data_IF_732114341739
#
_entry.id   IF_732114341739
#
_cell.length_a   1.000
_cell.length_b   1.000
_cell.length_c   1.000
_cell.angle_alpha   90.00
_cell.angle_beta   90.00
_cell.angle_gamma   90.00
#
_symmetry.space_group_name_H-M   'P 1'
#
loop_
_entity.id
_entity.type
_entity.pdbx_description
1 polymer ?
2 non-polymer ?
3 non-polymer ?
4 non-polymer ?
5 water ?
#
# COMPACT_ATOMS: atom_id res chain seq x y z
N UNK A 2 -5.89 21.61 3.43
CA UNK A 2 -6.19 20.28 2.76
C UNK A 2 -6.93 20.48 1.42
N UNK A 3 -6.37 19.96 0.31
CA UNK A 3 -7.17 19.96 -0.93
C UNK A 3 -8.44 19.11 -0.82
N UNK A 4 -9.47 19.47 -1.57
CA UNK A 4 -10.72 18.68 -1.56
C UNK A 4 -10.56 17.32 -2.19
N UNK A 5 -9.69 17.24 -3.19
CA UNK A 5 -9.31 15.99 -3.85
C UNK A 5 -7.82 15.85 -3.93
N UNK A 6 -7.37 14.59 -3.86
CA UNK A 6 -5.94 14.26 -4.02
C UNK A 6 -5.85 13.01 -4.89
N UNK A 7 -4.88 12.99 -5.81
CA UNK A 7 -4.60 11.81 -6.59
C UNK A 7 -3.09 11.83 -6.91
N UNK A 8 -2.35 11.03 -6.14
CA UNK A 8 -0.89 11.00 -6.27
C UNK A 8 -0.36 10.46 -7.61
N UNK A 9 -1.20 9.83 -8.43
CA UNK A 9 -0.81 9.45 -9.81
C UNK A 9 -0.54 10.69 -10.68
N UNK A 10 -1.31 11.76 -10.47
CA UNK A 10 -1.12 13.05 -11.14
C UNK A 10 0.26 13.65 -10.89
N UNK A 11 0.91 13.31 -9.78
CA UNK A 11 2.28 13.75 -9.53
C UNK A 11 3.35 12.71 -9.86
N UNK A 12 3.00 11.66 -10.57
CA UNK A 12 3.97 10.65 -10.98
C UNK A 12 4.57 9.88 -9.80
N UNK A 13 3.84 9.78 -8.69
CA UNK A 13 4.33 9.13 -7.46
C UNK A 13 3.86 7.68 -7.29
N UNK A 14 3.18 7.13 -8.31
CA UNK A 14 2.53 5.81 -8.23
C UNK A 14 2.92 4.96 -9.46
N UNK A 15 3.50 3.78 -9.20
CA UNK A 15 3.94 2.87 -10.24
C UNK A 15 2.76 2.10 -10.80
N UNK A 16 3.00 1.39 -11.90
CA UNK A 16 1.99 0.51 -12.47
C UNK A 16 1.38 -0.47 -11.43
N UNK A 17 0.11 -0.77 -11.65
CA UNK A 17 -0.60 -1.72 -10.81
C UNK A 17 0.02 -3.10 -11.02
N UNK A 18 0.32 -3.78 -9.91
CA UNK A 18 0.89 -5.12 -9.93
C UNK A 18 -0.16 -6.22 -9.74
N UNK A 19 0.24 -7.45 -10.04
CA UNK A 19 -0.66 -8.60 -10.03
C UNK A 19 -0.03 -9.60 -9.07
N UNK A 20 -0.59 -9.69 -7.85
CA UNK A 20 -0.03 -10.62 -6.86
C UNK A 20 -0.19 -12.11 -7.20
N UNK A 21 -1.17 -12.42 -8.04
CA UNK A 21 -1.43 -13.79 -8.44
C UNK A 21 -1.84 -14.59 -7.22
N UNK A 22 -1.36 -15.82 -7.15
CA UNK A 22 -1.82 -16.78 -6.14
C UNK A 22 -0.99 -16.75 -4.85
N UNK A 23 -0.38 -15.62 -4.52
CA UNK A 23 0.45 -15.48 -3.35
C UNK A 23 -0.16 -14.36 -2.50
N UNK A 24 -0.43 -14.67 -1.23
CA UNK A 24 -1.03 -13.73 -0.30
C UNK A 24 0.02 -12.77 0.27
N UNK A 25 0.59 -11.97 -0.61
CA UNK A 25 1.64 -11.04 -0.27
C UNK A 25 1.17 -9.59 -0.43
N UNK A 26 -0.13 -9.34 -0.21
CA UNK A 26 -0.68 -7.99 -0.36
C UNK A 26 0.05 -7.00 0.54
N UNK A 27 0.38 -7.45 1.74
CA UNK A 27 1.19 -6.66 2.66
C UNK A 27 2.47 -6.09 2.01
N UNK A 28 3.15 -6.89 1.19
CA UNK A 28 4.38 -6.46 0.55
C UNK A 28 4.14 -5.45 -0.53
N UNK A 29 3.12 -5.67 -1.35
CA UNK A 29 2.80 -4.71 -2.38
C UNK A 29 2.39 -3.37 -1.77
N UNK A 30 1.64 -3.42 -0.67
CA UNK A 30 1.19 -2.22 0.00
C UNK A 30 2.39 -1.43 0.52
N UNK A 31 3.34 -2.13 1.14
CA UNK A 31 4.53 -1.47 1.67
C UNK A 31 5.39 -0.87 0.58
N UNK A 32 5.74 -1.64 -0.44
CA UNK A 32 6.58 -1.07 -1.52
C UNK A 32 5.88 0.10 -2.20
N UNK A 33 4.56 0.03 -2.39
CA UNK A 33 3.80 1.10 -3.00
C UNK A 33 4.00 2.42 -2.27
N UNK A 34 3.95 2.35 -0.94
CA UNK A 34 4.10 3.53 -0.10
C UNK A 34 5.48 4.12 -0.19
N UNK A 35 6.50 3.26 -0.16
CA UNK A 35 7.89 3.73 -0.23
C UNK A 35 8.27 4.26 -1.61
N UNK A 36 7.72 3.66 -2.68
CA UNK A 36 7.89 4.14 -4.06
C UNK A 36 7.53 5.61 -4.16
N UNK A 37 6.42 6.00 -3.56
CA UNK A 37 5.97 7.39 -3.58
C UNK A 37 6.96 8.33 -2.89
N UNK A 38 7.49 7.87 -1.76
CA UNK A 38 8.50 8.64 -1.02
C UNK A 38 9.82 8.79 -1.78
N UNK A 39 10.25 7.73 -2.43
CA UNK A 39 11.45 7.75 -3.24
C UNK A 39 11.33 8.78 -4.35
N UNK A 40 10.16 8.81 -5.00
CA UNK A 40 9.89 9.78 -6.06
C UNK A 40 9.86 11.19 -5.50
N UNK A 41 9.15 11.38 -4.39
CA UNK A 41 9.09 12.69 -3.71
C UNK A 41 10.48 13.23 -3.36
N UNK A 42 11.38 12.35 -2.90
CA UNK A 42 12.67 12.75 -2.39
C UNK A 42 13.76 12.86 -3.45
N UNK A 43 13.63 12.12 -4.55
CA UNK A 43 14.68 12.08 -5.58
C UNK A 43 14.21 12.41 -6.98
N UNK A 44 12.90 12.53 -7.21
CA UNK A 44 12.36 12.65 -8.56
C UNK A 44 12.36 11.40 -9.43
N UNK A 45 12.84 10.27 -8.94
CA UNK A 45 12.83 9.03 -9.72
C UNK A 45 11.73 8.09 -9.22
N UNK A 46 10.96 7.54 -10.15
CA UNK A 46 9.92 6.56 -9.84
C UNK A 46 10.43 5.21 -10.27
N UNK A 47 10.56 4.29 -9.34
CA UNK A 47 10.98 2.94 -9.69
C UNK A 47 10.20 1.97 -8.83
N UNK A 48 9.69 0.91 -9.47
CA UNK A 48 9.06 -0.20 -8.74
C UNK A 48 10.08 -0.89 -7.87
N UNK A 49 9.70 -1.04 -6.60
CA UNK A 49 10.54 -1.72 -5.59
C UNK A 49 10.08 -3.17 -5.41
N UNK A 50 10.96 -3.99 -4.88
CA UNK A 50 10.79 -5.43 -4.93
C UNK A 50 9.89 -5.95 -3.79
N UNK A 51 8.63 -6.20 -4.08
CA UNK A 51 7.75 -6.97 -3.18
C UNK A 51 8.37 -8.34 -2.84
N UNK A 52 9.08 -8.95 -3.79
CA UNK A 52 9.69 -10.27 -3.57
C UNK A 52 10.78 -10.26 -2.50
N UNK A 53 11.60 -9.21 -2.51
CA UNK A 53 12.61 -8.91 -1.49
C UNK A 53 11.96 -9.01 -0.11
N UNK A 54 10.78 -8.42 0.03
CA UNK A 54 10.05 -8.45 1.30
C UNK A 54 9.55 -9.87 1.63
N UNK A 55 8.92 -10.51 0.64
CA UNK A 55 8.42 -11.91 0.81
C UNK A 55 9.54 -12.84 1.26
N UNK A 56 10.70 -12.76 0.62
CA UNK A 56 11.80 -13.66 0.93
C UNK A 56 12.57 -13.32 2.20
N UNK A 57 12.70 -12.03 2.52
CA UNK A 57 13.65 -11.56 3.56
C UNK A 57 13.05 -11.00 4.82
N UNK A 58 11.85 -10.44 4.73
CA UNK A 58 11.17 -9.90 5.91
C UNK A 58 10.25 -11.01 6.38
N UNK A 59 10.78 -11.84 7.28
CA UNK A 59 10.14 -13.07 7.69
C UNK A 59 9.90 -13.10 9.24
N UNK A 60 10.41 -14.11 9.92
CA UNK A 60 9.97 -14.37 11.30
C UNK A 60 10.36 -13.26 12.30
N UNK A 61 11.44 -12.55 12.03
CA UNK A 61 11.81 -11.41 12.86
C UNK A 61 10.75 -10.27 12.81
N UNK A 62 10.01 -10.18 11.69
CA UNK A 62 9.01 -9.14 11.45
C UNK A 62 7.58 -9.66 11.54
N UNK A 63 7.43 -10.91 12.00
CA UNK A 63 6.13 -11.53 12.10
C UNK A 63 5.43 -11.77 10.78
N UNK A 64 6.19 -11.89 9.70
CA UNK A 64 5.65 -12.00 8.36
C UNK A 64 5.88 -13.40 7.83
N UNK A 65 4.96 -13.86 6.98
CA UNK A 65 4.97 -15.23 6.46
C UNK A 65 4.87 -15.33 4.93
N UNK A 66 5.47 -14.37 4.23
CA UNK A 66 5.51 -14.37 2.79
C UNK A 66 4.16 -14.45 2.12
N UNK A 67 3.95 -15.52 1.36
CA UNK A 67 2.68 -15.71 0.65
C UNK A 67 1.50 -16.05 1.57
N UNK A 68 1.78 -16.32 2.85
CA UNK A 68 0.73 -16.49 3.88
C UNK A 68 0.49 -15.23 4.77
N UNK A 69 0.91 -14.06 4.32
CA UNK A 69 0.52 -12.82 4.95
C UNK A 69 1.61 -12.16 5.76
N UNK A 70 1.26 -11.01 6.32
CA UNK A 70 2.22 -10.13 6.96
C UNK A 70 1.67 -8.72 7.15
N UNK A 71 2.58 -7.82 7.48
CA UNK A 71 2.24 -6.46 7.93
C UNK A 71 3.17 -5.46 7.25
N UNK A 72 2.57 -4.37 6.81
CA UNK A 72 3.30 -3.24 6.23
C UNK A 72 4.26 -2.58 7.21
N UNK A 73 3.84 -2.40 8.46
CA UNK A 73 4.69 -1.75 9.49
C UNK A 73 6.03 -2.47 9.65
N UNK A 74 5.95 -3.78 9.84
CA UNK A 74 7.17 -4.56 10.08
C UNK A 74 7.98 -4.76 8.78
N UNK A 75 7.29 -4.76 7.65
CA UNK A 75 7.98 -4.65 6.34
C UNK A 75 8.87 -3.40 6.30
N UNK A 76 8.35 -2.24 6.72
CA UNK A 76 9.13 -1.02 6.74
C UNK A 76 10.30 -1.17 7.70
N UNK A 77 10.09 -1.84 8.84
CA UNK A 77 11.19 -2.06 9.82
C UNK A 77 12.29 -2.92 9.24
N UNK A 78 11.91 -3.90 8.42
CA UNK A 78 12.89 -4.69 7.71
C UNK A 78 13.77 -3.80 6.84
N UNK A 79 13.12 -2.94 6.06
CA UNK A 79 13.82 -2.01 5.13
C UNK A 79 14.77 -1.11 5.93
N UNK A 80 14.31 -0.67 7.09
CA UNK A 80 15.14 0.14 8.01
C UNK A 80 16.36 -0.64 8.49
N UNK A 81 16.11 -1.80 9.07
CA UNK A 81 17.15 -2.70 9.60
C UNK A 81 18.17 -3.11 8.54
N UNK A 82 17.66 -3.42 7.35
CA UNK A 82 18.46 -3.92 6.23
C UNK A 82 19.27 -2.82 5.51
N UNK A 83 19.00 -1.57 5.82
CA UNK A 83 19.57 -0.45 5.08
C UNK A 83 19.27 -0.49 3.58
N UNK A 84 18.11 -1.00 3.21
CA UNK A 84 17.74 -0.99 1.82
C UNK A 84 16.77 -2.06 1.37
N UNK A 85 16.24 -1.81 0.19
CA UNK A 85 15.39 -2.76 -0.54
C UNK A 85 15.77 -2.69 -2.02
N UNK A 86 15.76 -3.83 -2.71
CA UNK A 86 16.05 -3.85 -4.14
C UNK A 86 14.92 -3.32 -5.01
N UNK A 87 15.28 -2.91 -6.22
CA UNK A 87 14.31 -2.61 -7.26
C UNK A 87 13.61 -3.91 -7.67
N UNK A 88 12.36 -3.76 -8.08
CA UNK A 88 11.59 -4.88 -8.64
C UNK A 88 12.28 -5.48 -9.86
N UNK A 89 12.82 -4.65 -10.73
CA UNK A 89 13.54 -5.12 -11.92
C UNK A 89 14.70 -6.08 -11.59
N UNK A 90 15.49 -5.73 -10.57
CA UNK A 90 16.59 -6.57 -10.10
C UNK A 90 16.20 -7.80 -9.30
N UNK A 91 15.07 -7.72 -8.59
CA UNK A 91 14.61 -8.79 -7.69
C UNK A 91 13.13 -9.00 -7.98
N UNK A 92 12.83 -9.68 -9.12
CA UNK A 92 11.45 -9.73 -9.61
C UNK A 92 10.54 -10.66 -8.84
N UNK A 93 9.26 -10.46 -9.07
CA UNK A 93 8.20 -11.06 -8.30
C UNK A 93 7.76 -12.40 -8.92
N UNK A 94 7.77 -13.45 -8.11
CA UNK A 94 7.52 -14.82 -8.54
C UNK A 94 6.30 -15.43 -7.88
N UNK A 95 5.60 -14.69 -7.02
CA UNK A 95 4.38 -15.18 -6.39
C UNK A 95 4.59 -16.51 -5.65
N UNK A 96 5.71 -16.63 -4.96
CA UNK A 96 6.00 -17.79 -4.14
C UNK A 96 7.14 -17.46 -3.19
N UNK A 97 7.22 -18.18 -2.08
CA UNK A 97 8.26 -17.96 -1.09
C UNK A 97 9.57 -18.41 -1.68
N UNK A 98 10.59 -17.57 -1.57
CA UNK A 98 11.94 -17.96 -1.94
C UNK A 98 12.92 -17.67 -0.81
N UNK A 99 14.08 -18.28 -0.95
CA UNK A 99 15.29 -17.88 -0.24
C UNK A 99 15.57 -16.36 -0.39
N UNK A 100 15.92 -15.71 0.72
CA UNK A 100 16.33 -14.30 0.70
C UNK A 100 17.54 -14.05 -0.20
N UNK A 101 17.34 -13.28 -1.26
CA UNK A 101 18.40 -12.95 -2.23
C UNK A 101 18.68 -11.45 -2.31
N UNK A 102 18.48 -10.73 -1.20
CA UNK A 102 18.76 -9.30 -1.17
C UNK A 102 20.18 -9.08 -1.64
N UNK A 103 20.36 -8.15 -2.55
CA UNK A 103 21.68 -7.76 -3.03
C UNK A 103 21.81 -6.24 -2.91
N UNK A 104 22.70 -5.77 -2.04
CA UNK A 104 22.93 -4.33 -1.87
C UNK A 104 23.39 -3.63 -3.15
N UNK A 105 24.00 -4.36 -4.09
CA UNK A 105 24.35 -3.78 -5.40
C UNK A 105 23.16 -3.13 -6.15
N UNK A 106 21.95 -3.67 -5.97
CA UNK A 106 20.77 -3.18 -6.67
C UNK A 106 19.75 -2.49 -5.75
N UNK A 107 20.19 -2.08 -4.56
CA UNK A 107 19.34 -1.32 -3.64
C UNK A 107 18.81 -0.04 -4.29
N UNK A 108 17.50 0.12 -4.37
CA UNK A 108 16.88 1.30 -5.01
C UNK A 108 16.34 2.33 -4.00
N UNK A 109 16.11 1.89 -2.77
CA UNK A 109 15.55 2.77 -1.75
C UNK A 109 15.96 2.33 -0.37
N UNK A 110 15.87 3.27 0.56
CA UNK A 110 16.03 3.01 1.97
C UNK A 110 14.76 3.55 2.65
N UNK A 111 14.71 3.37 3.96
CA UNK A 111 13.61 3.89 4.78
C UNK A 111 14.27 4.34 6.07
N UNK A 112 13.92 5.52 6.54
CA UNK A 112 14.45 6.10 7.79
C UNK A 112 13.58 5.72 8.99
N UNK A 113 12.26 5.79 8.79
CA UNK A 113 11.29 5.61 9.85
C UNK A 113 9.91 5.30 9.25
N UNK A 114 8.98 4.91 10.09
CA UNK A 114 7.60 4.84 9.66
C UNK A 114 6.70 5.32 10.77
N UNK A 115 5.51 5.78 10.40
CA UNK A 115 4.55 6.33 11.33
C UNK A 115 3.26 5.53 11.21
N UNK A 116 2.71 5.13 12.34
CA UNK A 116 1.39 4.49 12.39
C UNK A 116 0.37 5.54 12.80
N UNK A 117 -0.75 5.59 12.08
CA UNK A 117 -1.80 6.57 12.35
C UNK A 117 -2.82 6.02 13.37
N UNK A 118 -3.55 6.92 14.05
CA UNK A 118 -4.56 6.48 15.02
C UNK A 118 -5.73 5.71 14.40
N UNK A 119 -6.20 4.67 15.09
CA UNK A 119 -7.26 3.78 14.61
C UNK A 119 -8.57 4.51 14.37
N UNK A 120 -9.09 4.31 13.16
CA UNK A 120 -10.38 4.83 12.74
C UNK A 120 -10.47 6.31 12.44
N UNK A 121 -9.36 7.04 12.54
CA UNK A 121 -9.35 8.49 12.37
C UNK A 121 -9.20 8.85 10.89
N UNK A 122 -10.35 9.01 10.24
CA UNK A 122 -10.38 9.27 8.80
C UNK A 122 -9.90 10.67 8.45
N UNK A 123 -10.17 11.64 9.33
CA UNK A 123 -9.55 12.99 9.28
C UNK A 123 -8.02 13.00 9.31
N UNK A 124 -7.45 12.17 10.17
CA UNK A 124 -6.00 12.12 10.29
C UNK A 124 -5.44 11.44 9.03
N UNK A 125 -6.15 10.42 8.53
CA UNK A 125 -5.74 9.74 7.29
C UNK A 125 -5.74 10.69 6.11
N UNK A 126 -6.79 11.48 6.01
CA UNK A 126 -6.92 12.49 4.98
C UNK A 126 -5.71 13.45 5.00
N UNK A 127 -5.38 13.93 6.20
CA UNK A 127 -4.25 14.86 6.38
C UNK A 127 -2.89 14.26 5.94
N UNK A 128 -2.65 12.99 6.31
CA UNK A 128 -1.44 12.30 5.91
C UNK A 128 -1.39 12.07 4.40
N UNK A 129 -2.53 11.70 3.81
CA UNK A 129 -2.55 11.48 2.36
C UNK A 129 -2.20 12.78 1.63
N UNK A 130 -2.74 13.90 2.13
CA UNK A 130 -2.54 15.22 1.51
C UNK A 130 -1.12 15.73 1.71
N UNK A 131 -0.64 15.67 2.93
CA UNK A 131 0.64 16.28 3.30
C UNK A 131 1.85 15.35 3.23
N UNK A 132 1.67 14.03 3.41
CA UNK A 132 2.79 13.08 3.39
C UNK A 132 2.94 12.27 2.10
N UNK A 133 1.84 11.69 1.63
CA UNK A 133 1.89 10.84 0.45
C UNK A 133 0.99 9.64 0.61
N UNK A 134 1.07 8.69 -0.32
CA UNK A 134 0.26 7.49 -0.19
C UNK A 134 0.51 6.76 1.13
N UNK A 135 -0.56 6.22 1.71
CA UNK A 135 -0.55 5.56 3.01
C UNK A 135 -0.95 4.10 2.87
N UNK A 136 -0.14 3.23 3.47
CA UNK A 136 -0.44 1.79 3.52
C UNK A 136 -1.58 1.58 4.50
N UNK A 137 -2.57 0.79 4.08
CA UNK A 137 -3.70 0.46 4.93
C UNK A 137 -4.15 -1.00 4.69
N UNK A 138 -4.85 -1.54 5.70
CA UNK A 138 -5.63 -2.74 5.56
C UNK A 138 -7.08 -2.39 5.31
N UNK A 139 -7.77 -3.25 4.54
CA UNK A 139 -9.21 -3.20 4.42
C UNK A 139 -9.83 -4.57 4.63
N UNK A 140 -11.11 -4.57 4.99
CA UNK A 140 -11.96 -5.76 4.93
C UNK A 140 -12.38 -5.89 3.47
N UNK A 141 -11.68 -6.76 2.73
CA UNK A 141 -11.93 -7.04 1.33
C UNK A 141 -12.54 -8.43 1.08
N UNK A 142 -13.04 -9.09 2.12
CA UNK A 142 -13.49 -10.50 2.03
C UNK A 142 -14.87 -10.70 1.39
N UNK A 143 -15.60 -9.61 1.19
CA UNK A 143 -17.00 -9.68 0.76
C UNK A 143 -17.07 -9.76 -0.76
N UNK A 144 -17.99 -10.61 -1.28
CA UNK A 144 -18.16 -10.78 -2.72
C UNK A 144 -18.26 -9.49 -3.53
N UNK A 145 -18.84 -8.45 -2.95
CA UNK A 145 -18.98 -7.15 -3.63
C UNK A 145 -17.63 -6.52 -3.91
N UNK A 146 -16.66 -6.75 -3.02
CA UNK A 146 -15.29 -6.28 -3.27
C UNK A 146 -14.69 -6.97 -4.50
N UNK A 147 -14.89 -8.27 -4.61
CA UNK A 147 -14.32 -9.05 -5.72
C UNK A 147 -14.92 -8.63 -7.09
N UNK A 148 -16.20 -8.25 -7.08
CA UNK A 148 -16.95 -7.87 -8.29
C UNK A 148 -16.90 -6.37 -8.60
N UNK A 149 -16.25 -5.58 -7.73
CA UNK A 149 -16.21 -4.12 -7.89
C UNK A 149 -15.72 -3.73 -9.28
N UNK A 150 -16.52 -2.89 -9.96
CA UNK A 150 -16.15 -2.36 -11.28
C UNK A 150 -15.95 -0.84 -11.29
N UNK A 151 -16.83 -0.09 -10.64
CA UNK A 151 -16.81 1.38 -10.70
C UNK A 151 -17.65 2.01 -9.60
N UNK A 152 -17.65 3.34 -9.56
CA UNK A 152 -18.41 4.06 -8.55
C UNK A 152 -17.68 4.03 -7.21
N UNK A 153 -18.39 4.31 -6.14
CA UNK A 153 -17.82 4.30 -4.80
C UNK A 153 -18.29 3.05 -4.10
N UNK A 154 -17.33 2.26 -3.62
CA UNK A 154 -17.62 1.01 -2.96
C UNK A 154 -18.17 1.20 -1.54
N UNK A 155 -19.31 0.59 -1.28
CA UNK A 155 -19.96 0.54 0.04
C UNK A 155 -20.61 -0.80 0.20
N UNK A 156 -20.22 -1.50 1.26
CA UNK A 156 -20.71 -2.81 1.60
C UNK A 156 -21.25 -2.80 3.02
N UNK A 157 -22.59 -2.87 3.19
CA UNK A 157 -23.14 -2.91 4.56
C UNK A 157 -22.55 -4.01 5.49
N UNK A 158 -22.12 -5.14 4.94
CA UNK A 158 -21.50 -6.20 5.73
C UNK A 158 -20.02 -5.96 6.14
N UNK A 159 -19.38 -4.93 5.63
CA UNK A 159 -18.00 -4.66 5.96
C UNK A 159 -17.81 -4.47 7.45
N UNK A 160 -16.68 -4.91 7.97
CA UNK A 160 -16.31 -4.68 9.36
C UNK A 160 -15.04 -3.84 9.37
N UNK A 161 -14.63 -3.42 10.57
CA UNK A 161 -13.40 -2.65 10.74
C UNK A 161 -12.18 -3.56 10.90
N UNK A 162 -12.39 -4.88 10.85
CA UNK A 162 -11.28 -5.83 10.88
C UNK A 162 -10.73 -6.08 9.49
N UNK A 163 -9.44 -5.88 9.33
CA UNK A 163 -8.81 -5.86 8.04
C UNK A 163 -8.26 -7.24 7.67
N UNK A 164 -8.19 -7.52 6.37
CA UNK A 164 -7.69 -8.80 5.91
C UNK A 164 -6.97 -8.77 4.55
N UNK A 165 -6.62 -7.58 4.09
CA UNK A 165 -6.01 -7.41 2.79
C UNK A 165 -5.34 -6.06 2.79
N UNK A 166 -4.07 -6.03 2.42
CA UNK A 166 -3.31 -4.80 2.39
C UNK A 166 -3.40 -4.10 1.05
N UNK A 167 -3.67 -2.80 1.10
CA UNK A 167 -3.78 -1.94 -0.07
C UNK A 167 -3.10 -0.58 0.21
N UNK A 168 -3.17 0.33 -0.75
CA UNK A 168 -2.48 1.61 -0.69
C UNK A 168 -3.47 2.73 -1.02
N UNK A 169 -3.65 3.65 -0.07
CA UNK A 169 -4.43 4.88 -0.33
C UNK A 169 -3.56 5.88 -1.06
N UNK A 170 -3.92 6.15 -2.32
CA UNK A 170 -3.16 7.06 -3.16
C UNK A 170 -3.93 8.38 -3.38
N UNK A 171 -5.03 8.56 -2.68
CA UNK A 171 -5.73 9.81 -2.76
C UNK A 171 -7.10 9.76 -2.17
N UNK A 172 -7.89 10.80 -2.45
CA UNK A 172 -9.27 10.89 -1.99
C UNK A 172 -10.06 11.94 -2.83
N UNK A 173 -11.39 11.87 -2.76
CA UNK A 173 -12.23 12.81 -3.47
C UNK A 173 -13.70 12.69 -3.08
N UNK A 174 -14.59 13.23 -3.92
CA UNK A 174 -16.05 13.12 -3.71
C UNK A 174 -16.64 12.94 -5.11
N UNK A 175 -17.11 11.73 -5.42
CA UNK A 175 -17.62 11.41 -6.75
C UNK A 175 -19.09 11.83 -6.79
N UNK A 176 -19.36 13.02 -7.32
CA UNK A 176 -20.73 13.57 -7.36
C UNK A 176 -21.55 13.29 -6.09
N UNK A 177 -21.09 13.77 -4.93
CA UNK A 177 -21.83 13.52 -3.64
C UNK A 177 -21.55 12.24 -2.84
N UNK A 178 -20.57 11.45 -3.31
CA UNK A 178 -20.09 10.26 -2.61
C UNK A 178 -18.59 10.41 -2.31
N UNK A 179 -18.26 10.70 -1.05
CA UNK A 179 -16.85 10.82 -0.63
C UNK A 179 -16.17 9.46 -0.70
N UNK A 180 -14.94 9.43 -1.22
CA UNK A 180 -14.17 8.20 -1.34
C UNK A 180 -12.68 8.38 -1.05
N UNK A 181 -12.04 7.24 -0.75
CA UNK A 181 -10.61 7.04 -0.78
C UNK A 181 -10.21 6.36 -2.10
N UNK A 182 -9.20 6.89 -2.79
CA UNK A 182 -8.66 6.25 -3.97
C UNK A 182 -7.60 5.22 -3.54
N UNK A 183 -7.91 3.95 -3.82
CA UNK A 183 -7.13 2.79 -3.36
C UNK A 183 -6.51 2.00 -4.52
N UNK A 184 -5.20 1.79 -4.44
CA UNK A 184 -4.49 0.96 -5.39
C UNK A 184 -4.44 -0.45 -4.84
N UNK A 185 -5.02 -1.39 -5.57
CA UNK A 185 -4.95 -2.81 -5.22
C UNK A 185 -3.74 -3.43 -5.97
N UNK A 186 -3.52 -4.72 -5.71
CA UNK A 186 -2.46 -5.48 -6.35
C UNK A 186 -3.04 -6.72 -7.05
N UNK A 187 -4.19 -6.54 -7.70
CA UNK A 187 -4.86 -7.58 -8.49
C UNK A 187 -4.84 -7.29 -9.98
N UNK A 188 -3.82 -6.54 -10.43
CA UNK A 188 -3.68 -6.22 -11.85
C UNK A 188 -4.70 -5.19 -12.33
N UNK A 189 -4.59 -4.82 -13.59
CA UNK A 189 -5.39 -3.75 -14.15
C UNK A 189 -6.83 -4.12 -14.46
N UNK A 190 -7.19 -5.41 -14.43
CA UNK A 190 -8.57 -5.85 -14.71
C UNK A 190 -9.46 -5.89 -13.45
N UNK A 191 -8.88 -5.70 -12.28
CA UNK A 191 -9.68 -5.39 -11.10
C UNK A 191 -10.13 -3.93 -11.14
N UNK A 192 -11.39 -3.67 -10.81
CA UNK A 192 -11.90 -2.28 -10.61
C UNK A 192 -11.68 -1.35 -11.78
N UNK A 193 -11.21 -0.13 -11.48
CA UNK A 193 -10.96 0.87 -12.51
C UNK A 193 -9.46 0.90 -12.78
N UNK A 194 -9.02 0.07 -13.72
CA UNK A 194 -7.61 -0.11 -14.07
C UNK A 194 -6.75 -0.47 -12.87
N UNK A 195 -7.31 -1.31 -11.98
CA UNK A 195 -6.59 -1.79 -10.80
C UNK A 195 -6.86 -1.06 -9.49
N UNK A 196 -7.66 -0.02 -9.57
CA UNK A 196 -8.01 0.87 -8.46
C UNK A 196 -9.45 0.69 -8.01
N UNK A 197 -9.69 1.03 -6.75
CA UNK A 197 -11.03 1.02 -6.18
C UNK A 197 -11.25 2.27 -5.35
N UNK A 198 -12.36 2.95 -5.59
CA UNK A 198 -12.79 4.05 -4.74
C UNK A 198 -13.64 3.47 -3.60
N UNK A 199 -13.25 3.74 -2.37
CA UNK A 199 -13.88 3.12 -1.21
C UNK A 199 -14.48 4.22 -0.36
N UNK A 200 -15.64 3.94 0.22
CA UNK A 200 -16.42 4.96 0.94
C UNK A 200 -15.59 5.64 2.02
N UNK A 201 -15.59 6.98 2.01
CA UNK A 201 -14.85 7.80 2.98
C UNK A 201 -15.83 8.51 3.93
N UNK A 202 -15.40 8.69 5.18
CA UNK A 202 -16.21 9.31 6.25
C UNK A 202 -17.53 8.62 6.56
N UNK A 203 -17.60 7.31 6.32
CA UNK A 203 -18.71 6.50 6.72
C UNK A 203 -18.28 5.52 7.81
N UNK A 204 -17.80 6.07 8.92
CA UNK A 204 -17.51 5.29 10.13
C UNK A 204 -16.46 4.21 9.94
N UNK A 205 -15.34 4.61 9.33
CA UNK A 205 -14.21 3.75 9.09
C UNK A 205 -14.64 2.52 8.31
N UNK A 206 -15.22 2.77 7.15
CA UNK A 206 -15.84 1.71 6.36
C UNK A 206 -14.80 0.71 5.86
N UNK A 207 -15.08 -0.56 6.07
CA UNK A 207 -14.15 -1.67 5.77
C UNK A 207 -12.78 -1.55 6.50
N UNK A 208 -12.76 -0.85 7.63
CA UNK A 208 -11.55 -0.65 8.41
C UNK A 208 -10.42 0.03 7.67
N UNK A 209 -10.76 0.88 6.70
CA UNK A 209 -9.71 1.50 5.88
C UNK A 209 -8.77 2.37 6.72
N UNK A 210 -9.30 3.00 7.78
CA UNK A 210 -8.46 3.79 8.70
C UNK A 210 -8.08 3.02 9.96
N UNK A 211 -8.24 1.70 10.00
CA UNK A 211 -7.98 0.92 11.21
C UNK A 211 -6.48 0.91 11.56
N UNK A 212 -5.67 0.50 10.58
CA UNK A 212 -4.20 0.40 10.74
C UNK A 212 -3.40 1.01 9.58
N UNK A 213 -3.47 2.35 9.47
CA UNK A 213 -2.69 3.01 8.45
C UNK A 213 -1.26 3.23 8.90
N UNK A 214 -0.32 3.14 7.95
CA UNK A 214 1.06 3.53 8.18
C UNK A 214 1.72 4.03 6.89
N UNK A 215 2.75 4.87 7.05
CA UNK A 215 3.54 5.35 5.89
C UNK A 215 5.00 5.46 6.29
N UNK A 216 5.92 5.19 5.33
CA UNK A 216 7.34 5.28 5.54
C UNK A 216 7.84 6.68 5.22
N UNK A 217 9.02 7.00 5.70
CA UNK A 217 9.69 8.23 5.31
C UNK A 217 11.17 8.00 4.99
N UNK A 218 11.66 8.81 4.06
CA UNK A 218 13.10 8.88 3.71
C UNK A 218 13.58 10.29 4.12
N UNK A 219 14.33 10.36 5.20
CA UNK A 219 14.74 11.65 5.76
C UNK A 219 15.99 12.17 5.07
N UNK A 220 15.99 13.49 4.88
CA UNK A 220 17.13 14.23 4.35
C UNK A 220 17.73 15.02 5.50
N UNK A 221 18.75 14.39 6.11
CA UNK A 221 19.37 14.90 7.31
C UNK A 221 18.38 15.13 8.42
X LIG B 1 -7.00 -14.53 6.32
X LIG B 1 -6.25 -13.00 6.64
X LIG B 1 -5.42 -12.42 5.66
X LIG B 1 -5.17 -13.07 4.31
X LIG B 1 -5.89 -12.37 3.23
X LIG B 1 -7.21 -12.98 2.92
X LIG B 1 -8.01 -12.16 1.93
X LIG B 1 -7.60 -12.08 0.60
X LIG B 1 -8.32 -11.31 -0.31
X LIG B 1 -9.46 -10.64 0.09
X LIG B 1 -9.88 -10.72 1.40
X LIG B 1 -9.15 -11.48 2.32
X LIG B 1 -4.84 -11.19 5.97
X LIG B 1 -6.48 -12.41 7.86
X LIG B 1 -5.89 -11.19 8.14
X LIG B 1 -5.07 -10.57 7.20
X LIG B 1 -4.46 -9.32 7.48
X LIG B 1 -3.99 -8.26 7.75
X LIG B 1 -3.47 -7.00 8.18
X LIG B 1 -3.46 -6.75 9.53
X LIG B 1 -2.99 -6.03 7.29
X LIG B 1 -3.00 -6.34 5.57
X LIG B 1 -2.50 -4.83 7.77
X LIG B 1 -2.49 -4.58 9.16
X LIG B 1 -2.98 -5.55 10.04
X LIG B 1 -3.00 -5.37 11.51
X LIG B 1 -2.05 -4.63 12.09
X LIG B 1 -3.90 -5.90 12.47
X LIG B 1 -5.11 -6.78 12.36
X LIG B 1 -5.99 -6.46 13.50
X LIG B 1 -7.61 -6.71 13.44
X LIG B 1 -8.19 -6.08 14.58
X LIG B 1 -8.04 -6.25 12.14
X LIG B 1 -7.88 -8.44 13.55
X LIG B 1 -5.34 -6.68 14.80
X LIG B 1 -4.11 -5.72 14.98
X LIG B 1 -3.47 -5.44 13.66
X LIG B 1 -2.36 -4.68 13.41
X LIG B 1 -1.52 -3.96 14.35
X LIG B 1 -0.51 -4.88 15.01
X LIG B 1 0.45 -5.47 14.04
X LIG B 1 1.48 -6.39 14.68
X LIG B 1 0.85 -7.72 15.09
X LIG B 1 1.94 -8.70 15.54
X LIG B 1 3.01 -8.84 14.53
X LIG B 1 3.59 -7.56 14.32
X LIG B 1 2.59 -6.64 13.73
X LIG C 1 -3.75 -11.19 0.74
X LIG C 1 -4.08 -12.53 1.25
X LIG C 1 -2.34 -10.91 1.00
X LIG C 1 -3.95 -11.10 -0.71
X LIG C 1 -4.60 -10.19 1.41
X LIG D 1 17.73 7.59 -0.53
X LIG D 1 17.61 6.52 0.39
X LIG D 1 16.67 7.44 -1.55
X LIG D 1 17.12 7.76 -2.85
X LIG D 1 16.37 5.99 -1.47
X LIG D 1 15.43 5.79 -0.47
#
# INVERSE_FOLDING_TARGET
ILPDSVDWREKGCVTEVKYQGSCGASWAFSAVGALEAQLKLKTGKLVSLSAQNLVDCSTEKYGNKGCNGGFMTTAFQYIIDNKGIDSDASYPYKAMDQKCQYDSKYRAATCSKYTELPYGREDVLKEAVANKGPVSVGVDARHPSFFLYRSGVYYEPSCTQNVNHGVLVVGYGDLNGKEYWLVKNSWGHNFGEEGYIRMARNKGNHCGIASFPSYPEILQGGG
BJD CL9 C70 C69 C81 N83 C85 C87 C93 C92 C91 C90 C89 C68 C71 C72 C66 C64 C62 C50 C49 C51 CL6 C52 C53 C47 C22 N21 C23 C33 N32 S39 O43 O45 C41 C31 C30 C24 N19 C17 C15 C13 N2 C3 C4 O5 C6 C1
SO4 S O1 O2 O3 O4
GOL C1 O1 C2 O2 C3 O3
#
